data_IF_149816636977
#
_entry.id   IF_149816636977
#
_cell.length_a   1.000
_cell.length_b   1.000
_cell.length_c   1.000
_cell.angle_alpha   90.00
_cell.angle_beta   90.00
_cell.angle_gamma   90.00
#
_symmetry.space_group_name_H-M   'P 1'
#
loop_
_entity.id
_entity.type
_entity.pdbx_description
1 polymer ?
#
# COMPACT_ATOMS: atom_id res chain seq x y z
N UNK A 1 -21.22 1.13 -3.37
CA UNK A 1 -19.52 0.74 -4.19
C UNK A 1 -18.72 0.91 -2.97
N UNK A 2 -18.49 -0.84 -2.60
CA UNK A 2 -17.29 -1.32 -1.46
C UNK A 2 -15.93 -0.71 -2.29
N UNK A 3 -16.13 0.29 -0.93
CA UNK A 3 -14.40 1.16 -0.89
C UNK A 3 -13.66 0.47 -0.89
N UNK A 4 -13.02 0.26 -2.25
CA UNK A 4 -11.79 -0.14 -2.16
C UNK A 4 -10.28 -0.47 -2.05
N UNK A 5 -9.74 -1.02 -0.92
CA UNK A 5 -8.45 -0.88 -0.12
C UNK A 5 -7.40 -0.71 -1.20
N UNK A 6 -6.56 0.58 -1.34
CA UNK A 6 -5.07 0.75 -2.33
C UNK A 6 -4.13 0.17 -0.54
N UNK A 7 -3.20 -0.41 -1.57
CA UNK A 7 -2.14 -0.67 -0.93
C UNK A 7 -0.57 -0.49 -1.58
N UNK A 8 0.60 -0.45 -0.79
CA UNK A 8 1.79 -0.32 -1.31
C UNK A 8 2.61 -1.48 -0.72
N UNK A 9 2.03 -2.56 -0.76
CA UNK A 9 3.06 -3.97 0.19
C UNK A 9 4.02 -3.95 -1.47
N UNK A 10 3.70 -3.86 -2.49
CA UNK A 10 4.24 -4.45 -3.80
C UNK A 10 5.97 -3.32 -3.88
N UNK A 11 5.33 -2.14 -3.92
CA UNK A 11 6.43 -1.16 -3.83
C UNK A 11 7.39 -1.49 -2.39
N UNK A 12 6.90 -1.73 -1.03
CA UNK A 12 7.59 -1.46 0.00
C UNK A 12 8.22 -2.99 0.13
N UNK A 13 7.97 -3.93 -0.47
CA UNK A 13 8.86 -5.15 -1.07
C UNK A 13 9.83 -5.15 -1.51
N UNK A 14 9.72 -3.89 -2.65
CA UNK A 14 10.55 -4.29 -3.80
C UNK A 14 11.90 -3.19 -2.90
N UNK A 15 11.49 -1.67 -2.57
CA UNK A 15 12.26 -0.49 -2.03
C UNK A 15 13.11 -1.59 -0.81
N UNK A 16 12.39 -2.80 0.24
CA UNK A 16 13.79 -3.49 1.11
C UNK A 16 14.48 -4.96 0.26
N UNK A 17 13.69 -5.04 -0.77
CA UNK A 17 14.47 -6.15 -1.13
C UNK A 17 14.06 -7.81 -0.70
N UNK A 18 12.57 -7.52 -0.22
CA UNK A 18 11.71 -8.76 0.17
C UNK A 18 11.19 -9.53 -1.38
N UNK A 19 11.39 -10.32 -0.94
CA UNK A 19 10.69 -11.62 -1.82
C UNK A 19 9.08 -11.62 -1.60
N UNK A 20 7.80 -11.89 -1.60
CA UNK A 20 6.73 -12.39 -1.45
C UNK A 20 6.64 -13.87 -0.31
N UNK A 21 7.62 -14.75 -0.43
CA UNK A 21 7.74 -15.58 0.18
C UNK A 21 8.45 -15.33 2.00
N UNK A 22 9.15 -14.27 1.67
CA UNK A 22 10.14 -14.12 3.13
C UNK A 22 8.66 -13.05 3.75
N UNK A 23 8.07 -12.47 2.70
CA UNK A 23 7.07 -11.49 4.07
C UNK A 23 5.89 -12.32 4.38
N UNK A 24 5.43 -13.48 3.46
CA UNK A 24 4.42 -14.51 4.20
C UNK A 24 4.73 -15.27 5.53
N UNK A 25 6.16 -15.60 5.38
CA UNK A 25 6.62 -16.47 6.19
C UNK A 25 6.90 -15.90 7.56
N UNK A 26 6.93 -14.32 7.44
CA UNK A 26 7.03 -13.62 8.50
C UNK A 26 5.57 -13.25 9.22
N UNK A 27 4.69 -13.43 7.92
CA UNK A 27 3.41 -12.82 8.27
C UNK A 27 2.48 -14.33 8.82
N UNK A 28 2.89 -15.38 8.61
CA UNK A 28 2.67 -16.94 8.96
C UNK A 28 1.43 -16.79 8.13
N UNK A 29 1.72 -16.34 6.76
CA UNK A 29 0.42 -16.60 5.67
C UNK A 29 0.56 -17.55 4.83
N UNK A 30 -0.19 -17.73 4.13
CA UNK A 30 -0.07 -18.59 3.07
C UNK A 30 0.93 -17.75 1.92
N UNK A 31 1.49 -18.38 0.86
CA UNK A 31 2.67 -17.17 -0.06
C UNK A 31 1.34 -16.68 -0.91
N UNK A 32 0.40 -17.36 -1.45
CA UNK A 32 -0.27 -16.79 -2.19
C UNK A 32 -1.07 -15.59 -1.31
N UNK A 33 -1.74 -15.53 -0.54
CA UNK A 33 -2.20 -14.43 0.41
C UNK A 33 -1.74 -13.53 0.06
N UNK A 34 -0.17 -13.17 -0.24
CA UNK A 34 0.58 -11.59 -0.31
C UNK A 34 0.29 -11.28 -1.62
N UNK A 35 0.34 -12.16 -3.07
CA UNK A 35 0.08 -12.01 -3.76
C UNK A 35 -1.12 -11.08 -3.75
N UNK A 36 -2.62 -11.80 -3.30
CA UNK A 36 -3.35 -11.09 -3.39
C UNK A 36 -3.83 -10.35 -2.99
N UNK A 37 -2.90 -9.67 -1.84
CA UNK A 37 -3.03 -8.19 -0.76
C UNK A 37 -2.61 -7.40 -1.99
N UNK A 38 -1.16 -7.80 -3.00
CA UNK A 38 -0.40 -6.83 -3.63
C UNK A 38 -1.75 -6.26 -4.79
N UNK A 39 -2.42 -7.19 -5.07
CA UNK A 39 -3.59 -7.31 -6.15
C UNK A 39 -4.91 -6.40 -5.72
N UNK A 40 -5.12 -6.65 -4.55
CA UNK A 40 -5.95 -5.95 -4.04
C UNK A 40 -7.36 -6.64 -4.45
N UNK A 41 -7.17 -8.24 -4.18
CA UNK A 41 -8.16 -8.68 -4.62
C UNK A 41 -9.11 -9.11 -3.30
N UNK A 42 -8.10 -8.76 -2.26
CA UNK A 42 -9.53 -8.77 -0.92
C UNK A 42 -8.47 -8.02 0.17
N UNK A 43 -9.99 -7.24 1.03
CA UNK A 43 -9.03 -6.43 2.26
C UNK A 43 -8.66 -7.41 3.21
N UNK A 44 -7.34 -7.07 4.03
CA UNK A 44 -6.73 -7.93 5.28
C UNK A 44 -7.88 -7.50 5.89
N UNK A 45 -8.03 -8.28 7.14
CA UNK A 45 -8.25 -8.31 8.54
C UNK A 45 -7.23 -7.12 9.17
N UNK A 46 -8.00 -6.06 10.37
CA UNK A 46 -7.34 -4.95 10.53
C UNK A 46 -6.00 -5.36 11.35
N UNK A 47 -5.59 -6.98 12.13
CA UNK A 47 -4.71 -7.55 12.57
C UNK A 47 -3.49 -7.39 11.56
N UNK A 48 -3.90 -7.74 10.30
CA UNK A 48 -3.42 -8.21 9.24
C UNK A 48 -2.26 -6.93 8.69
N UNK A 49 -3.68 -6.16 8.39
CA UNK A 49 -2.92 -4.79 7.50
C UNK A 49 -1.92 -3.87 9.00
N UNK A 50 -1.66 -4.44 10.44
CA UNK A 50 -0.91 -3.81 11.53
C UNK A 50 0.49 -4.69 11.32
N UNK A 51 0.40 -5.84 11.29
CA UNK A 51 1.42 -6.44 10.87
C UNK A 51 2.47 -6.26 9.83
N UNK A 52 1.56 -6.44 8.64
CA UNK A 52 2.39 -5.76 7.52
C UNK A 52 3.05 -4.34 7.76
N UNK A 53 2.42 -3.48 8.65
CA UNK A 53 2.94 -2.30 8.27
C UNK A 53 4.21 -2.59 9.67
N UNK A 54 4.48 -3.25 11.00
CA UNK A 54 5.27 -3.18 11.62
C UNK A 54 6.32 -4.31 10.89
N UNK A 55 6.07 -4.91 10.21
CA UNK A 55 7.06 -5.71 9.25
C UNK A 55 8.25 -4.75 8.38
N UNK A 56 7.53 -4.12 7.49
CA UNK A 56 7.82 -2.88 6.91
C UNK A 56 8.56 -1.18 7.96
N UNK A 57 8.31 -1.28 9.28
CA UNK A 57 8.82 -0.26 10.43
C UNK A 57 8.34 0.87 9.83
N UNK A 58 6.80 0.94 9.14
CA UNK A 58 6.27 2.31 8.39
C UNK A 58 4.59 2.29 9.33
N UNK A 59 3.90 3.43 9.48
CA UNK A 59 2.82 3.42 10.02
C UNK A 59 1.69 3.10 8.59
N UNK A 60 0.40 2.43 9.34
CA UNK A 60 -0.50 1.53 8.43
C UNK A 60 -0.76 2.70 7.19
N UNK A 61 -1.12 3.29 7.16
CA UNK A 61 -1.54 4.94 6.33
C UNK A 61 -0.48 4.80 5.10
N UNK A 62 0.91 4.70 5.92
CA UNK A 62 1.80 4.55 4.41
C UNK A 62 1.96 3.64 3.69
N UNK A 63 1.08 2.31 3.63
CA UNK A 63 0.99 0.70 3.02
C UNK A 63 -0.39 0.84 2.72
N UNK A 64 -1.61 1.36 3.23
CA UNK A 64 -3.09 1.21 2.99
C UNK A 64 -3.85 2.56 3.09
N UNK A 65 -4.32 2.89 2.03
CA UNK A 65 -5.70 4.09 1.99
C UNK A 65 -6.63 3.86 1.22
N UNK A 66 -7.71 4.25 1.46
CA UNK A 66 -8.93 4.47 0.93
C UNK A 66 -8.92 5.33 -0.57
N UNK A 67 -8.45 6.08 -0.60
CA UNK A 67 -7.54 6.51 -2.00
C UNK A 67 -6.59 6.33 -2.96
N UNK A 68 -7.23 6.24 -3.67
CA UNK A 68 -5.44 6.01 -4.39
C UNK A 68 -4.24 6.28 -4.00
N UNK A 69 -3.16 6.02 -4.19
CA UNK A 69 -2.04 6.59 -3.76
C UNK A 69 -1.67 7.28 -5.20
N UNK A 70 -1.01 8.76 -4.65
CA UNK A 70 -0.66 9.96 -5.69
C UNK A 70 0.59 9.30 -6.76
N UNK A 71 0.30 9.01 -7.91
CA UNK A 71 1.69 8.72 -8.83
C UNK A 71 2.72 9.53 -9.06
N UNK A 72 3.72 9.27 -9.02
CA UNK A 72 4.83 10.34 -9.52
C UNK A 72 4.52 11.67 -10.80
N UNK A 73 4.14 11.19 -11.85
CA UNK A 73 3.32 11.53 -12.66
C UNK A 73 2.40 12.73 -12.38
N UNK A 74 1.40 12.00 -11.38
CA UNK A 74 0.35 13.23 -10.54
C UNK A 74 1.00 14.56 -10.34
N UNK A 75 2.36 13.98 -9.86
CA UNK A 75 2.97 15.47 -9.14
C UNK A 75 3.04 16.82 -9.90
N UNK A 76 2.95 16.11 -11.36
CA UNK A 76 3.82 17.34 -12.03
C UNK A 76 2.15 18.54 -12.38
N UNK A 77 1.08 18.21 -12.33
CA UNK A 77 -0.19 18.53 -12.74
C UNK A 77 -0.77 19.68 -11.52
N UNK A 78 -0.03 19.62 -10.61
CA UNK A 78 -0.30 20.73 -9.34
C UNK A 78 0.22 21.96 -10.41
N UNK A 79 -0.34 22.67 -11.10
CA UNK A 79 -0.17 23.99 -11.58
C UNK A 79 -0.12 24.78 -10.47
N UNK A 80 1.13 25.32 -10.31
CA UNK A 80 1.33 26.94 -9.39
C UNK A 80 0.36 27.91 -9.52
N UNK A 81 -0.55 28.01 -10.29
CA UNK A 81 -1.83 28.83 -11.04
C UNK A 81 -2.60 29.24 -10.51
N UNK A 82 -3.21 28.57 -9.07
CA UNK A 82 -4.52 28.91 -8.45
C UNK A 82 -4.07 29.99 -6.86
N UNK A 83 -2.97 30.49 -7.28
CA UNK A 83 -3.15 31.65 -6.40
C UNK A 83 -2.95 33.05 -7.52
N UNK A 84 -4.34 33.02 -7.66
CA UNK A 84 -5.03 34.55 -8.04
C UNK A 84 -6.47 34.61 -8.34
N UNK A 85 -7.07 35.74 -7.31
CA UNK A 85 -8.54 36.25 -7.49
C UNK A 85 -9.41 35.55 -6.60
N UNK A 86 -9.53 35.57 -5.80
CA UNK A 86 -10.82 36.55 -5.33
C UNK A 86 -10.63 36.74 -3.94
#
# INVERSE_FOLDING_TARGET
>A
MTEGVHNRIALLRAEQGVTRRELADALGVHYQTVGYLERGEYSPSLTLALRIAEFFGVPVEAVFSLAPFPRVTDLHRADPGQASTA
#
